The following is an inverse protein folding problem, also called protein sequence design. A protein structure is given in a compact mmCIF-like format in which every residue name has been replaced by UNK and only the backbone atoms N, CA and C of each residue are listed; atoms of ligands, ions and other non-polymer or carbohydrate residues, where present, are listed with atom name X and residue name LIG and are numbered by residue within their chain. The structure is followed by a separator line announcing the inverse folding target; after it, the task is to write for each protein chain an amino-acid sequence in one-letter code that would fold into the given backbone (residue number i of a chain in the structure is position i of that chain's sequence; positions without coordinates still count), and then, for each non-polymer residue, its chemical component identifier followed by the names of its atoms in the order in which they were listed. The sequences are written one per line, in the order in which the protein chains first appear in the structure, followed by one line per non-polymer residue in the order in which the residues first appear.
data_IF_706391159139
#
_entry.id   IF_706391159139
#
_cell.length_a   1.000
_cell.length_b   1.000
_cell.length_c   1.000
_cell.angle_alpha   90.00
_cell.angle_beta   90.00
_cell.angle_gamma   90.00
#
_symmetry.space_group_name_H-M   'P 1'
#
loop_
_entity.id
_entity.type
_entity.pdbx_description
1 polymer ?
#
# COMPACT_ATOMS: atom_id res chain seq x y z
N UNK A 1 -10.01 17.20 -3.16
CA UNK A 1 -10.07 16.26 -3.81
C UNK A 1 -10.55 16.71 -4.73
N UNK A 2 -10.63 16.53 -6.08
CA UNK A 2 -11.47 16.53 -7.28
C UNK A 2 -11.06 15.36 -8.36
N UNK A 3 -12.87 14.83 -8.16
CA UNK A 3 -12.70 13.65 -8.79
C UNK A 3 -14.11 12.70 -8.23
N UNK A 4 -14.29 12.33 -9.21
CA UNK A 4 -15.63 10.97 -8.83
C UNK A 4 -15.30 10.40 -8.40
N UNK A 5 -16.07 10.00 -7.02
CA UNK A 5 -15.69 9.08 -6.78
C UNK A 5 -16.55 7.38 -7.10
N UNK A 6 -15.37 6.76 -7.28
CA UNK A 6 -16.19 5.31 -8.43
C UNK A 6 -16.13 4.50 -6.90
N UNK A 7 -17.33 3.90 -6.73
CA UNK A 7 -17.68 2.95 -5.82
C UNK A 7 -16.60 1.95 -5.95
N UNK A 8 -15.86 0.75 -4.92
CA UNK A 8 -15.24 0.00 -5.39
C UNK A 8 -16.43 -1.49 -5.05
N UNK A 9 -15.99 -1.80 -5.86
CA UNK A 9 -17.33 -3.30 -6.18
C UNK A 9 -16.63 -4.35 -5.32
N UNK A 10 -17.03 -4.73 -3.99
CA UNK A 10 -16.98 -5.61 -3.52
C UNK A 10 -17.49 -6.73 -3.32
N UNK A 11 -17.33 -7.98 -3.02
CA UNK A 11 -18.27 -9.27 -2.51
C UNK A 11 -17.84 -10.13 -1.26
N UNK A 12 -18.26 -11.03 -1.05
CA UNK A 12 -18.47 -11.63 0.54
C UNK A 12 -18.39 -10.60 1.97
N UNK A 13 -19.42 -9.88 1.21
CA UNK A 13 -19.79 -8.92 2.39
C UNK A 13 -20.31 -9.78 3.77
N UNK A 14 -19.82 -10.08 4.71
CA UNK A 14 -20.88 -10.40 6.18
C UNK A 14 -20.17 -9.61 7.28
N UNK A 15 -21.24 -9.81 7.78
CA UNK A 15 -21.35 -8.68 9.52
C UNK A 15 -21.88 -10.13 10.24
N UNK A 16 -20.66 -9.87 11.37
CA UNK A 16 -20.42 -11.28 12.57
C UNK A 16 -20.39 -10.42 14.19
N UNK A 17 -20.91 -11.23 14.49
CA UNK A 17 -21.00 -10.68 16.46
C UNK A 17 -22.16 -11.27 17.32
N UNK A 18 -22.32 -10.74 18.18
CA UNK A 18 -23.44 -11.62 18.73
C UNK A 18 -24.81 -12.09 18.23
N UNK A 19 -24.63 -12.39 17.04
CA UNK A 19 -26.12 -12.92 16.37
C UNK A 19 -25.23 -13.65 15.21
N UNK A 20 -26.31 -14.63 14.60
CA UNK A 20 -26.10 -15.48 13.53
C UNK A 20 -27.44 -15.99 13.29
N UNK A 21 -27.56 -16.13 11.92
CA UNK A 21 -26.68 -14.22 11.29
C UNK A 21 -27.09 -13.33 11.40
N UNK A 22 -26.52 -12.46 11.62
CA UNK A 22 -26.78 -10.98 12.04
C UNK A 22 -27.25 -10.54 10.98
N UNK A 23 -28.36 -10.14 10.21
CA UNK A 23 -28.89 -9.33 9.81
C UNK A 23 -28.78 -7.80 9.05
N UNK A 24 -28.58 -7.58 8.37
CA UNK A 24 -27.91 -6.14 7.63
C UNK A 24 -28.67 -5.99 6.15
N UNK A 25 -29.14 -4.82 5.71
CA UNK A 25 -29.22 -4.22 4.77
C UNK A 25 -28.56 -3.74 3.41
N UNK A 26 -28.19 -3.85 2.78
CA UNK A 26 -26.96 -3.58 1.62
C UNK A 26 -28.17 -2.52 0.31
N UNK A 27 -27.61 -1.44 0.41
CA UNK A 27 -28.65 -0.39 -0.23
C UNK A 27 -27.56 -0.31 -1.42
N UNK A 28 -27.85 -0.89 -2.86
CA UNK A 28 -27.39 -0.58 -3.69
C UNK A 28 -25.41 -0.71 -3.65
N UNK A 29 -24.42 -0.41 -4.34
CA UNK A 29 -23.08 -0.72 -4.20
C UNK A 29 -22.75 0.19 -3.12
N UNK A 30 -23.16 1.11 -2.36
CA UNK A 30 -22.99 2.40 -1.57
C UNK A 30 -22.80 2.33 -0.28
N UNK A 31 -23.86 1.79 0.56
CA UNK A 31 -24.15 1.60 1.67
C UNK A 31 -24.61 0.24 2.33
N UNK A 32 -24.01 -0.11 3.50
CA UNK A 32 -24.64 -1.36 4.24
C UNK A 32 -25.58 -0.52 5.54
N UNK A 33 -26.45 -1.08 5.77
CA UNK A 33 -27.22 -0.43 7.11
C UNK A 33 -27.60 -1.84 7.96
N UNK A 34 -27.04 -1.46 9.23
CA UNK A 34 -27.30 -2.97 10.24
C UNK A 34 -27.44 -2.31 11.32
N UNK A 35 -28.10 -2.67 12.84
CA UNK A 35 -28.42 -1.75 13.67
C UNK A 35 -27.25 -1.62 14.88
N UNK A 36 -27.17 -0.40 15.62
CA UNK A 36 -26.53 -0.21 16.21
C UNK A 36 -25.80 -1.28 17.38
N UNK A 37 -24.59 -2.06 17.09
CA UNK A 37 -23.84 -2.96 18.08
C UNK A 37 -22.51 -2.82 18.10
N UNK A 38 -21.83 -3.79 18.58
CA UNK A 38 -20.31 -4.37 18.16
C UNK A 38 -20.15 -5.38 17.28
N UNK A 39 -20.01 -4.89 15.93
CA UNK A 39 -20.08 -6.28 14.94
C UNK A 39 -18.73 -5.92 14.16
N UNK A 40 -18.20 -6.96 13.35
CA UNK A 40 -16.76 -6.96 12.52
C UNK A 40 -17.98 -7.20 10.88
N UNK A 41 -17.16 -5.83 10.27
CA UNK A 41 -17.32 -6.41 9.07
C UNK A 41 -16.13 -6.80 8.32
N UNK A 42 -16.53 -7.68 7.61
CA UNK A 42 -15.92 -8.49 6.21
C UNK A 42 -16.34 -7.98 4.98
N UNK A 43 -15.27 -7.62 4.06
CA UNK A 43 -15.72 -7.86 2.36
C UNK A 43 -14.77 -8.38 1.51
N UNK A 44 -14.42 -8.23 0.28
CA UNK A 44 -13.73 -8.52 -0.28
C UNK A 44 -13.32 -7.77 -1.71
N UNK A 45 -12.77 -7.11 -1.85
CA UNK A 45 -12.68 -6.36 -2.86
C UNK A 45 -11.21 -6.39 -4.01
N UNK A 46 -11.33 -5.56 -5.15
CA UNK A 46 -10.24 -5.62 -5.90
C UNK A 46 -9.09 -4.32 -5.35
N UNK A 47 -7.85 -4.77 -5.15
CA UNK A 47 -6.71 -3.99 -4.96
C UNK A 47 -6.31 -3.66 -6.56
N UNK A 48 -5.84 -2.66 -6.35
CA UNK A 48 -5.39 -1.87 -8.09
C UNK A 48 -3.88 -1.07 -7.90
N UNK A 49 -3.24 -0.90 -9.12
CA UNK A 49 -2.05 -0.50 -8.88
C UNK A 49 -1.02 -0.31 -7.86
N UNK A 50 -1.19 -1.47 -7.34
CA UNK A 50 -0.29 -2.29 -5.80
C UNK A 50 -0.40 -0.86 -5.09
N UNK A 51 -1.82 -0.16 -4.72
CA UNK A 51 -2.04 0.77 -3.97
C UNK A 51 -3.14 0.85 -3.48
N UNK A 52 -2.90 0.39 -1.44
CA UNK A 52 -4.21 0.46 -0.87
C UNK A 52 -4.01 2.28 -0.49
N UNK A 53 -5.14 2.81 -0.06
CA UNK A 53 -5.67 4.08 0.46
C UNK A 53 -7.14 3.73 1.27
N UNK A 54 -7.00 4.08 2.76
CA UNK A 54 -8.32 4.36 3.39
C UNK A 54 -8.28 5.27 4.06
N UNK A 55 -9.63 6.34 4.21
CA UNK A 55 -9.64 7.62 4.90
C UNK A 55 -10.75 7.29 5.78
N UNK A 56 -10.50 7.90 6.79
CA UNK A 56 -11.30 7.81 8.35
C UNK A 56 -11.87 8.83 8.55
N UNK A 57 -13.31 9.39 9.40
CA UNK A 57 -13.98 10.14 9.73
C UNK A 57 -13.29 10.65 11.12
N UNK A 58 -12.80 9.71 11.42
CA UNK A 58 -12.02 9.80 13.17
C UNK A 58 -10.66 8.61 13.03
N UNK A 59 -9.75 8.79 13.92
CA UNK A 59 -8.54 8.21 13.61
C UNK A 59 -8.81 7.04 14.58
N UNK A 60 -8.19 5.86 13.60
CA UNK A 60 -8.70 4.53 13.91
C UNK A 60 -7.14 3.86 14.14
N UNK A 61 -6.86 2.81 14.63
CA UNK A 61 -5.86 1.91 14.94
C UNK A 61 -6.24 1.18 13.29
N UNK A 62 -4.60 0.99 13.03
CA UNK A 62 -5.42 0.09 11.06
C UNK A 62 -4.17 -0.80 11.02
N UNK A 63 -4.47 -2.39 10.91
CA UNK A 63 -3.07 -2.87 10.21
C UNK A 63 -3.73 -3.23 8.89
N UNK A 64 -2.26 -3.47 8.47
CA UNK A 64 -2.34 -4.24 6.76
C UNK A 64 -1.34 -4.56 6.64
N UNK A 65 -1.78 -6.50 6.49
CA UNK A 65 -0.96 -7.39 6.10
C UNK A 65 -0.68 -7.61 4.79
N UNK A 66 0.39 -7.71 3.97
CA UNK A 66 0.65 -8.11 2.72
C UNK A 66 1.12 -9.61 2.90
N UNK A 67 0.53 -10.12 1.95
CA UNK A 67 1.47 -11.53 1.77
C UNK A 67 3.03 -11.64 1.10
N UNK A 68 3.43 -12.88 1.37
CA UNK A 68 4.72 -12.77 0.84
C UNK A 68 5.28 -12.72 -0.19
N UNK A 69 6.67 -11.93 -0.56
CA UNK A 69 6.65 -11.45 -1.71
C UNK A 69 5.88 -9.90 -2.48
N UNK A 70 5.78 -9.23 -1.44
CA UNK A 70 4.95 -7.90 -1.47
C UNK A 70 6.06 -7.51 -0.63
N UNK A 71 6.59 -6.25 -0.85
CA UNK A 71 7.18 -5.34 -0.24
C UNK A 71 6.45 -3.59 -0.18
N UNK A 72 6.93 -2.37 0.96
CA UNK A 72 6.68 -1.28 0.41
C UNK A 72 8.12 -0.41 1.13
N UNK A 73 9.35 -1.48 1.78
CA UNK A 73 10.98 -0.47 2.85
C UNK A 73 11.15 0.47 1.17
N UNK A 74 11.13 -0.25 0.16
CA UNK A 74 11.96 0.89 -0.89
C UNK A 74 11.84 1.92 -1.01
N UNK A 75 12.18 3.36 -1.10
CA UNK A 75 11.04 4.70 -1.03
C UNK A 75 11.23 4.83 -2.49
N UNK A 76 11.64 4.22 -3.47
CA UNK A 76 11.86 4.32 -4.65
C UNK A 76 10.75 3.40 -5.41
N UNK A 77 10.05 2.65 -4.92
CA UNK A 77 9.26 1.93 -4.89
C UNK A 77 7.45 1.92 -4.45
N UNK A 78 8.10 2.35 -3.01
CA UNK A 78 6.99 2.03 -2.06
C UNK A 78 6.39 3.26 -1.41
N UNK A 79 6.15 3.51 -0.83
CA UNK A 79 5.29 4.02 0.20
C UNK A 79 4.28 3.82 1.66
N UNK A 80 4.39 4.25 2.21
CA UNK A 80 3.73 4.37 3.58
C UNK A 80 3.59 5.46 4.08
N UNK A 81 2.17 5.63 4.71
CA UNK A 81 1.48 6.96 5.30
C UNK A 81 2.51 7.16 6.93
N UNK A 82 2.49 8.83 6.64
CA UNK A 82 2.92 8.89 8.30
C UNK A 82 2.21 7.85 9.62
N UNK A 83 3.07 8.17 10.03
CA UNK A 83 3.04 7.19 11.93
C UNK A 83 2.65 5.49 10.91
N UNK A 84 2.75 5.25 9.87
CA UNK A 84 3.03 3.48 10.05
C UNK A 84 4.05 3.38 10.32
N UNK A 85 4.25 1.78 10.88
CA UNK A 85 4.90 1.05 11.10
C UNK A 85 5.37 -0.39 10.20
N UNK A 86 5.94 -0.70 10.24
CA UNK A 86 6.57 -1.83 9.24
C UNK A 86 7.47 -3.11 10.24
N UNK A 87 6.95 -4.32 10.07
CA UNK A 87 6.85 -5.76 10.48
C UNK A 87 7.13 -6.45 9.93
N UNK A 88 8.19 -7.70 10.15
CA UNK A 88 7.64 -8.73 9.28
C UNK A 88 6.70 -9.44 10.21
N UNK A 89 6.05 -10.23 9.09
CA UNK A 89 4.73 -11.16 9.65
C UNK A 89 5.60 -12.56 9.96
N UNK A 90 5.08 -13.42 10.65
CA UNK A 90 4.65 -14.89 11.55
C UNK A 90 4.51 -15.57 9.97
N UNK A 91 3.58 -15.13 9.12
CA UNK A 91 3.73 -16.07 7.99
C UNK A 91 4.74 -15.41 6.72
N UNK A 92 5.85 -14.71 7.00
CA UNK A 92 7.15 -14.40 5.56
C UNK A 92 6.38 -13.57 4.89
N UNK A 93 5.34 -12.57 5.06
CA UNK A 93 4.33 -11.78 4.93
C UNK A 93 5.27 -10.21 5.89
N UNK A 94 4.36 -8.77 5.37
CA UNK A 94 4.69 -7.99 6.06
C UNK A 94 3.59 -7.23 6.83
N UNK A 95 3.79 -6.59 8.41
CA UNK A 95 2.66 -6.12 8.66
C UNK A 95 2.87 -4.68 8.98
N UNK A 96 1.99 -3.78 8.29
CA UNK A 96 2.44 -2.33 8.54
C UNK A 96 0.69 -1.82 9.48
N UNK A 97 1.44 -1.19 10.60
CA UNK A 97 0.58 -0.99 11.61
C UNK A 97 0.65 0.50 11.84
N UNK A 98 -0.83 1.06 12.51
CA UNK A 98 -0.73 2.62 12.30
C UNK A 98 -1.33 2.37 14.24
N UNK A 99 -0.78 3.23 14.86
CA UNK A 99 -1.23 3.28 16.71
C UNK A 99 -3.15 4.14 16.20
N UNK A 100 -2.42 5.04 15.48
CA UNK A 100 -3.62 6.54 15.64
C UNK A 100 -3.44 7.14 14.15
N UNK A 101 -4.83 6.95 13.18
CA UNK A 101 -4.40 7.64 11.67
C UNK A 101 -5.83 7.74 11.34
N UNK A 102 -6.17 8.95 10.40
CA UNK A 102 -7.52 9.30 9.59
C UNK A 102 -7.00 8.71 8.07
N UNK A 103 -5.56 8.30 7.91
CA UNK A 103 -5.41 7.95 6.30
C UNK A 103 -4.49 6.86 6.54
N UNK A 104 -4.61 5.63 6.24
CA UNK A 104 -3.88 4.92 5.90
C UNK A 104 -3.88 4.35 4.59
N UNK A 105 -2.28 4.72 3.80
CA UNK A 105 -2.33 4.40 2.84
C UNK A 105 -1.18 3.79 2.26
N UNK A 106 -1.06 2.63 2.04
CA UNK A 106 0.36 1.94 1.25
C UNK A 106 0.09 1.78 -0.19
N UNK A 107 1.74 1.88 -1.05
CA UNK A 107 2.04 1.66 -2.03
C UNK A 107 3.36 0.22 -2.10
N UNK A 108 2.17 -0.24 -2.60
CA UNK A 108 3.98 -2.04 -2.62
C UNK A 108 3.90 -2.14 -4.17
N UNK A 109 5.17 -3.09 -3.55
CA UNK A 109 5.58 -3.23 -4.73
C UNK A 109 5.96 -5.17 -4.77
N UNK A 110 5.84 -5.60 -5.80
CA UNK A 110 6.70 -7.10 -5.79
C UNK A 110 8.58 -6.92 -5.79
N UNK A 111 8.89 -8.26 -5.72
CA UNK A 111 10.12 -8.56 -6.48
C UNK A 111 10.55 -8.20 -7.41
N UNK A 112 9.80 -8.69 -8.62
CA UNK A 112 10.21 -7.91 -10.10
C UNK A 112 10.85 -6.95 -10.26
N UNK A 113 9.61 -5.74 -9.69
CA UNK A 113 9.55 -3.97 -9.85
C UNK A 113 10.96 -4.13 -9.33
N UNK A 114 11.78 -4.37 -7.77
CA UNK A 114 13.24 -4.06 -7.44
C UNK A 114 14.04 -4.71 -8.06
N UNK A 115 14.44 -5.90 -8.55
CA UNK A 115 15.09 -6.58 -9.60
C UNK A 115 15.45 -5.41 -10.92
N UNK A 116 14.11 -5.41 -11.49
CA UNK A 116 14.17 -4.24 -12.26
C UNK A 116 14.95 -3.07 -11.73
N UNK A 117 14.52 -2.19 -11.05
CA UNK A 117 14.94 -1.28 -10.13
C UNK A 117 16.65 -1.37 -10.13
N UNK A 118 17.48 -2.42 -9.66
CA UNK A 118 18.59 -2.75 -9.88
C UNK A 118 19.40 -2.12 -10.91
N UNK A 119 18.47 -3.40 -12.25
CA UNK A 119 18.95 -3.60 -13.33
C UNK A 119 19.30 -2.01 -13.73
N UNK A 120 18.15 -1.42 -13.97
CA UNK A 120 18.17 0.26 -14.67
C UNK A 120 19.27 0.69 -13.78
N UNK A 121 19.51 0.99 -12.54
CA UNK A 121 20.43 1.44 -11.43
C UNK A 121 22.04 1.41 -12.12
N UNK A 122 22.08 -0.06 -12.27
CA UNK A 122 23.12 -0.19 -13.12
C UNK A 122 24.00 0.24 -14.12
N UNK A 123 22.82 0.12 -15.10
CA UNK A 123 23.20 1.00 -16.95
C UNK A 123 23.28 1.97 -16.32
N UNK A 124 22.46 2.95 -15.55
CA UNK A 124 22.86 4.12 -15.37
C UNK A 124 23.83 4.47 -14.99
N UNK A 125 24.80 4.06 -14.42
CA UNK A 125 25.90 4.11 -13.46
C UNK A 125 26.93 3.80 -14.78
N UNK A 126 26.49 2.50 -15.34
CA UNK A 126 27.81 2.77 -16.61
C UNK A 126 28.02 3.84 -17.33
N UNK A 127 26.78 3.94 -17.70
CA UNK A 127 26.86 5.48 -18.53
C UNK A 127 27.21 6.50 -18.01
N UNK A 128 27.35 6.96 -16.36
CA UNK A 128 27.44 7.93 -15.93
C UNK A 128 29.07 8.42 -16.07
N UNK A 129 29.77 6.37 -15.44
CA UNK A 129 31.28 6.15 -15.62
C UNK A 129 31.63 6.65 -16.94
N UNK A 130 31.07 5.91 -17.75
CA UNK A 130 32.11 6.17 -19.20
C UNK A 130 31.50 7.79 -19.87
N UNK A 131 30.69 8.65 -19.25
CA UNK A 131 30.48 10.08 -19.63
C UNK A 131 31.57 11.05 -18.58
N UNK A 132 31.54 10.93 -17.88
CA UNK A 132 32.15 11.87 -16.37
C UNK A 132 33.71 11.34 -16.64
N UNK A 133 34.23 9.86 -16.71
CA UNK A 133 35.13 9.77 -16.65
C UNK A 133 36.17 10.36 -17.59
N UNK A 134 36.06 10.68 -19.05
CA UNK A 134 36.55 11.50 -20.20
C UNK A 134 36.95 12.48 -20.09
N UNK A 135 35.56 13.28 -19.39
CA UNK A 135 35.07 14.36 -18.76
C UNK A 135 35.83 14.86 -17.71
N UNK A 136 36.51 14.42 -16.91
CA UNK A 136 37.18 15.03 -15.78
C UNK A 136 38.50 14.93 -15.85
N UNK A 137 38.99 13.60 -16.70
CA UNK A 137 40.49 13.32 -17.66
C UNK A 137 40.69 14.83 -18.22
N UNK A 138 39.23 15.28 -18.86
CA UNK A 138 40.00 16.49 -19.92
C UNK A 138 40.04 17.41 -19.02
N UNK A 139 39.39 17.65 -17.97
CA UNK A 139 39.97 19.11 -16.93
C UNK A 139 40.87 18.74 -16.29
N UNK A 140 41.55 18.03 -15.81
CA UNK A 140 42.60 17.65 -15.60
C UNK A 140 43.92 18.01 -16.31
N UNK A 141 43.70 18.18 -17.61
CA UNK A 141 44.48 18.52 -18.30
C UNK A 141 44.63 19.61 -19.04
N UNK A 142 43.56 20.77 -18.09
CA UNK A 142 44.05 22.38 -18.83
C UNK A 142 44.34 23.15 -17.07
N UNK A 143 44.27 22.14 -16.39
CA UNK A 143 45.69 23.26 -14.85
C UNK A 143 46.69 22.64 -15.31
#
# INVERSE_FOLDING_TARGET
MLGERIPLRVSDVMLSGDCDPCPFEWIGNTAITFEKGNYSLSYRGPVRDNHFHATFESPRQVNVSLPPGLDVRNPALGMISQGGTVADSSGGGIDVTWNSTRTAEIRFYDEGRENLLYIFANFWIIIAVVMLVPFLLSMRKRE
#
